data_IF_661503828544
#
_entry.id   IF_661503828544
#
_cell.length_a   1.000
_cell.length_b   1.000
_cell.length_c   1.000
_cell.angle_alpha   90.00
_cell.angle_beta   90.00
_cell.angle_gamma   90.00
#
_symmetry.space_group_name_H-M   'P 1'
#
loop_
_entity.id
_entity.type
_entity.pdbx_description
1 polymer ?
#
# COMPACT_ATOMS: atom_id res chain seq x y z
N UNK A 1 -4.14 -0.11 -37.69
CA UNK A 1 -3.16 -0.12 -37.65
C UNK A 1 -2.32 1.01 -36.47
N UNK A 2 -2.57 1.58 -36.00
CA UNK A 2 -2.41 2.56 -34.88
C UNK A 2 -2.42 1.92 -33.64
N UNK A 3 -3.64 0.93 -33.11
CA UNK A 3 -3.76 0.56 -32.25
C UNK A 3 -2.63 -0.57 -32.03
N UNK A 4 -1.95 -1.67 -32.99
CA UNK A 4 -1.18 -2.61 -33.42
C UNK A 4 0.31 -2.05 -33.35
N UNK A 5 0.45 -0.65 -33.35
CA UNK A 5 1.69 -0.14 -32.84
C UNK A 5 1.86 0.35 -31.23
N UNK A 6 0.44 0.61 -30.75
CA UNK A 6 0.70 1.05 -29.13
C UNK A 6 0.58 -0.13 -28.18
N UNK A 7 -0.09 -1.47 -29.10
CA UNK A 7 -0.04 -2.67 -28.24
C UNK A 7 1.33 -2.74 -28.39
N UNK A 8 2.26 -3.24 -29.53
CA UNK A 8 3.69 -3.33 -29.54
C UNK A 8 4.52 -2.49 -28.29
N UNK A 9 4.40 -1.23 -28.34
CA UNK A 9 5.03 -0.27 -27.51
C UNK A 9 4.53 -0.61 -26.13
N UNK A 10 4.04 -1.10 -25.67
CA UNK A 10 3.28 -1.85 -24.48
C UNK A 10 3.81 -2.94 -24.14
N UNK A 11 3.84 -4.11 -24.89
CA UNK A 11 4.71 -5.16 -24.37
C UNK A 11 6.03 -5.02 -24.45
N UNK A 12 6.97 -3.89 -25.70
CA UNK A 12 8.42 -3.35 -25.32
C UNK A 12 8.62 -2.89 -23.39
N UNK A 13 7.35 -2.29 -23.29
CA UNK A 13 7.72 -1.47 -21.81
C UNK A 13 7.60 -2.52 -21.14
N UNK A 14 6.41 -3.65 -21.07
CA UNK A 14 6.54 -4.61 -20.03
C UNK A 14 7.50 -5.63 -20.13
N UNK A 15 7.87 -5.99 -21.15
CA UNK A 15 9.37 -6.39 -21.36
C UNK A 15 10.85 -5.75 -20.83
N UNK A 16 11.23 -4.54 -20.91
CA UNK A 16 11.79 -3.77 -19.64
C UNK A 16 11.54 -4.03 -18.65
N UNK A 17 10.37 -3.81 -18.48
CA UNK A 17 9.96 -3.12 -16.84
C UNK A 17 10.58 -5.05 -16.48
N UNK A 18 10.38 -5.93 -17.44
CA UNK A 18 11.05 -7.43 -16.52
C UNK A 18 12.57 -7.60 -16.28
N UNK A 19 13.29 -6.87 -16.91
CA UNK A 19 14.42 -6.89 -17.12
C UNK A 19 15.13 -5.94 -15.97
N UNK A 20 13.96 -4.52 -15.90
CA UNK A 20 14.86 -3.75 -15.14
C UNK A 20 14.49 -4.24 -13.20
N UNK A 21 13.18 -5.21 -13.06
CA UNK A 21 12.95 -6.07 -12.30
C UNK A 21 13.72 -7.19 -11.64
N UNK A 22 14.61 -7.75 -12.36
CA UNK A 22 15.14 -8.85 -12.44
C UNK A 22 16.95 -8.43 -11.87
N UNK A 23 17.07 -7.13 -12.15
CA UNK A 23 18.25 -6.18 -11.45
C UNK A 23 18.10 -5.41 -10.64
N UNK A 24 16.75 -4.87 -9.87
CA UNK A 24 16.92 -4.51 -8.77
C UNK A 24 16.26 -5.85 -7.55
N UNK A 25 15.63 -6.67 -7.71
CA UNK A 25 15.24 -7.48 -6.66
C UNK A 25 16.42 -8.69 -6.79
N UNK A 26 16.73 -8.32 -5.46
CA UNK A 26 17.99 -9.14 -4.87
C UNK A 26 17.77 -10.33 -3.91
N UNK A 27 18.01 -11.55 -4.77
CA UNK A 27 17.12 -12.94 -4.24
C UNK A 27 18.33 -13.05 -2.93
N UNK A 28 19.62 -12.50 -3.08
CA UNK A 28 20.15 -13.16 -1.66
C UNK A 28 20.22 -11.67 -0.30
N UNK A 29 18.93 -10.99 -0.85
CA UNK A 29 18.85 -9.62 0.26
C UNK A 29 17.15 -10.03 0.82
N UNK A 30 16.65 -11.13 -0.02
CA UNK A 30 15.01 -11.38 0.40
C UNK A 30 14.83 -11.34 2.06
N UNK A 31 13.83 -10.74 2.35
CA UNK A 31 13.21 -10.33 3.93
C UNK A 31 14.54 -9.56 5.23
N UNK A 32 15.62 -8.99 4.79
CA UNK A 32 16.22 -8.24 5.22
C UNK A 32 15.57 -6.80 5.31
N UNK A 33 14.40 -6.24 4.69
CA UNK A 33 13.84 -5.01 4.99
C UNK A 33 13.32 -4.78 6.44
N UNK A 34 13.98 -3.72 7.33
CA UNK A 34 13.54 -3.25 8.25
C UNK A 34 12.20 -2.61 8.21
N UNK A 35 11.21 -1.94 9.24
CA UNK A 35 10.09 -1.67 9.02
C UNK A 35 8.87 -1.93 8.11
N UNK A 36 9.02 -3.47 7.78
CA UNK A 36 7.88 -3.80 7.41
C UNK A 36 6.26 -3.55 7.43
N UNK A 37 6.21 -2.96 8.45
CA UNK A 37 5.16 -2.51 9.11
C UNK A 37 4.31 -1.27 8.49
N UNK A 38 5.61 -0.29 7.64
CA UNK A 38 4.89 0.78 7.03
C UNK A 38 4.01 0.75 6.23
N UNK A 39 3.76 -0.66 5.26
CA UNK A 39 3.39 -1.26 4.08
C UNK A 39 2.03 -1.59 4.61
N UNK A 40 1.27 -1.91 6.19
CA UNK A 40 0.46 -2.09 6.67
C UNK A 40 -0.37 -0.94 6.83
N UNK A 41 -0.03 -0.04 6.94
CA UNK A 41 -0.30 1.12 6.78
C UNK A 41 -1.61 1.63 5.43
N UNK A 42 -2.94 1.06 5.46
CA UNK A 42 -3.60 1.20 4.25
C UNK A 42 -4.93 1.90 4.93
N UNK A 43 -6.01 2.42 3.91
CA UNK A 43 -7.00 3.11 4.01
C UNK A 43 -7.91 1.52 3.41
N UNK A 44 -9.15 1.57 3.88
CA UNK A 44 -10.14 0.77 3.49
C UNK A 44 -10.08 0.58 1.88
N UNK A 45 -9.96 1.86 1.63
CA UNK A 45 -10.37 2.00 -0.18
C UNK A 45 -9.08 0.88 -1.17
N UNK A 46 -7.94 1.49 -0.53
CA UNK A 46 -6.62 0.62 -0.72
C UNK A 46 -6.61 -1.31 -0.78
N UNK A 47 -6.97 -1.28 0.57
CA UNK A 47 -6.98 -2.73 1.25
C UNK A 47 -8.03 -3.44 0.40
N UNK A 48 -9.39 -3.01 -0.19
CA UNK A 48 -9.88 -3.57 -0.57
C UNK A 48 -10.12 -3.62 -2.26
N UNK A 49 -8.93 -2.81 -2.67
CA UNK A 49 -8.38 -3.02 -3.89
C UNK A 49 -7.22 -3.90 -4.25
N UNK A 50 -6.35 -4.23 -3.07
CA UNK A 50 -5.53 -4.74 -3.11
C UNK A 50 -4.06 -4.19 -3.18
N UNK A 51 -4.34 -2.73 -3.22
CA UNK A 51 -3.33 -1.70 -3.79
C UNK A 51 -3.43 -1.06 -5.04
N UNK A 52 -4.37 -1.87 -6.06
CA UNK A 52 -4.05 -1.59 -7.67
C UNK A 52 -4.51 -0.30 -8.22
N UNK A 53 -4.60 0.88 -7.02
CA UNK A 53 -5.48 2.11 -7.31
C UNK A 53 -4.35 3.16 -7.13
N UNK A 54 -2.89 2.87 -7.37
CA UNK A 54 -1.60 3.52 -7.41
C UNK A 54 -1.86 5.05 -8.35
N UNK A 55 -2.03 4.62 -9.83
CA UNK A 55 -2.67 5.89 -10.89
C UNK A 55 -4.11 6.45 -10.55
N UNK A 56 -5.18 5.94 -9.78
CA UNK A 56 -6.39 6.57 -10.14
C UNK A 56 -6.61 7.83 -8.36
N UNK A 57 -6.81 8.94 -9.61
CA UNK A 57 -6.98 9.76 -8.63
C UNK A 57 -7.45 10.00 -7.46
N UNK A 58 -7.64 10.43 -6.09
CA UNK A 58 -8.53 10.24 -4.87
C UNK A 58 -8.68 10.99 -3.96
N UNK A 59 -9.60 11.27 -3.47
CA UNK A 59 -9.71 12.27 -2.10
C UNK A 59 -9.29 11.53 -0.93
N UNK A 60 -9.41 10.19 -1.06
CA UNK A 60 -8.93 9.00 -0.04
C UNK A 60 -7.60 9.70 0.47
N UNK A 61 -6.88 10.19 1.56
CA UNK A 61 -5.74 10.25 1.80
C UNK A 61 -4.27 9.09 1.68
N UNK A 62 -5.29 7.56 2.46
CA UNK A 62 -4.31 6.73 2.40
C UNK A 62 -3.33 5.98 0.83
N UNK A 63 -4.33 6.95 -0.23
CA UNK A 63 -3.44 6.61 -1.53
C UNK A 63 -2.51 7.12 -1.71
N UNK A 64 -1.98 8.17 -1.09
CA UNK A 64 -0.54 8.87 -0.80
C UNK A 64 0.49 7.99 -0.11
N UNK A 65 0.33 7.01 0.26
CA UNK A 65 0.92 5.43 0.64
C UNK A 65 1.35 4.76 -0.53
N UNK A 66 0.45 4.85 -1.68
CA UNK A 66 0.64 3.69 -2.81
C UNK A 66 1.35 5.18 -3.51
N UNK A 67 1.07 5.88 -4.06
CA UNK A 67 1.67 6.66 -4.85
C UNK A 67 0.81 8.59 -4.64
N UNK A 68 1.73 9.48 -3.89
CA UNK A 68 1.49 10.54 -3.32
C UNK A 68 0.95 11.91 -4.50
N UNK A 69 1.23 11.53 -5.53
CA UNK A 69 0.29 12.38 -7.38
C UNK A 69 -0.78 11.77 -7.14
N UNK A 70 -1.58 10.73 -6.81
CA UNK A 70 -2.64 10.33 -7.47
C UNK A 70 -3.59 11.49 -5.69
N UNK A 71 -3.17 11.93 -4.68
CA UNK A 71 -3.89 12.70 -3.86
C UNK A 71 -5.27 13.73 -4.83
N UNK A 72 -6.08 13.60 -4.50
CA UNK A 72 -7.32 14.45 -4.62
C UNK A 72 -7.90 15.67 -3.56
N UNK A 73 -8.47 16.56 -4.05
CA UNK A 73 -9.64 17.19 -3.25
C UNK A 73 -10.86 17.32 -3.46
N UNK A 74 -11.88 17.44 -2.90
CA UNK A 74 -13.30 17.22 -3.26
C UNK A 74 -13.44 18.96 -3.92
N UNK A 75 -14.14 18.96 -4.52
CA UNK A 75 -14.49 20.29 -5.07
C UNK A 75 -15.28 21.21 -4.20
N UNK A 76 -14.87 22.44 -3.95
CA UNK A 76 -15.37 23.07 -2.93
C UNK A 76 -15.42 23.16 -1.92
N UNK A 77 -14.04 22.14 -1.61
CA UNK A 77 -13.83 21.95 0.17
C UNK A 77 -11.72 21.89 0.40
N UNK A 78 -11.50 22.58 1.45
CA UNK A 78 -10.15 23.14 1.33
C UNK A 78 -9.37 22.13 2.04
N UNK A 79 -10.45 21.06 2.92
CA UNK A 79 -9.82 20.25 4.05
C UNK A 79 -10.32 19.07 4.12
N UNK A 80 -9.89 17.88 4.50
CA UNK A 80 -10.37 16.73 4.46
C UNK A 80 -9.60 16.17 6.11
N UNK A 81 -10.72 15.40 7.04
CA UNK A 81 -9.67 14.73 7.54
C UNK A 81 -10.29 13.19 7.40
N UNK A 82 -9.55 12.14 7.71
CA UNK A 82 -10.11 11.09 7.54
C UNK A 82 -9.04 9.75 9.19
N UNK A 83 -10.61 9.03 9.63
CA UNK A 83 -9.51 8.12 10.59
C UNK A 83 -10.14 6.86 9.50
N UNK A 84 -8.93 5.78 9.89
CA UNK A 84 -8.66 4.78 9.41
C UNK A 84 -8.11 3.77 10.72
N UNK A 85 -9.16 2.35 10.55
CA UNK A 85 -9.12 1.55 11.58
C UNK A 85 -9.03 0.05 11.13
N UNK A 86 -8.36 -0.83 11.42
CA UNK A 86 -7.99 -1.98 11.28
C UNK A 86 -8.82 -2.83 12.42
N UNK A 87 -8.71 -3.90 12.30
CA UNK A 87 -9.14 -5.10 13.16
C UNK A 87 -8.77 -6.46 12.67
N UNK A 88 -7.91 -7.33 13.17
CA UNK A 88 -7.42 -8.37 12.64
C UNK A 88 -6.75 -9.40 13.90
N UNK A 89 -6.26 -10.25 13.82
CA UNK A 89 -5.58 -11.52 14.67
C UNK A 89 -4.17 -11.00 14.80
N UNK A 90 -3.55 -9.94 13.87
CA UNK A 90 -2.48 -10.22 14.11
C UNK A 90 -2.03 -8.34 14.58
N UNK A 91 -2.64 -7.40 15.55
CA UNK A 91 -3.18 -6.83 16.37
C UNK A 91 -4.03 -6.24 16.94
N UNK A 92 -3.65 -5.73 18.29
CA UNK A 92 -4.87 -5.23 19.31
C UNK A 92 -5.39 -4.19 18.62
N UNK A 93 -4.24 -3.16 18.17
CA UNK A 93 -5.21 -1.80 17.91
C UNK A 93 -4.02 -1.42 16.50
N UNK A 94 -4.69 -0.99 15.46
CA UNK A 94 -4.36 -0.30 14.62
C UNK A 94 -5.13 0.64 14.04
N UNK A 95 -4.39 1.99 13.16
CA UNK A 95 -4.99 2.74 12.94
C UNK A 95 -4.04 4.26 12.05
N UNK A 96 -4.93 4.95 11.62
CA UNK A 96 -4.27 5.93 10.92
C UNK A 96 -5.40 6.97 10.98
N UNK A 97 -4.86 8.33 11.08
CA UNK A 97 -5.77 9.58 10.88
C UNK A 97 -5.03 10.23 10.18
N UNK A 98 -5.28 11.27 9.13
CA UNK A 98 -5.05 11.57 8.04
C UNK A 98 -5.48 13.62 8.19
N UNK A 99 -5.11 14.25 7.85
CA UNK A 99 -5.29 15.64 7.45
C UNK A 99 -4.77 16.09 6.16
N UNK A 100 -5.72 16.62 5.14
CA UNK A 100 -5.52 17.25 4.06
C UNK A 100 -5.87 18.80 4.03
N UNK A 101 -4.63 19.84 3.34
CA UNK A 101 -5.03 20.83 3.27
C UNK A 101 -4.91 21.07 1.77
N UNK A 102 -6.16 21.99 1.05
CA UNK A 102 -5.49 22.47 -0.33
C UNK A 102 -4.96 23.79 -0.10
N UNK A 103 -4.10 24.39 -0.40
CA UNK A 103 -3.26 25.67 -0.93
C UNK A 103 -3.34 25.58 -2.26
N UNK A 104 -3.92 26.80 -3.02
CA UNK A 104 -3.99 26.57 -4.04
C UNK A 104 -4.01 25.47 -5.34
N UNK A 105 -2.90 25.36 -5.77
CA UNK A 105 -2.32 24.39 -6.83
C UNK A 105 -2.54 23.14 -6.45
N UNK A 106 -1.74 23.46 -4.84
CA UNK A 106 -0.96 22.47 -3.81
C UNK A 106 -1.67 21.81 -3.20
N UNK A 107 -1.26 20.11 -2.58
CA UNK A 107 -2.04 19.71 -1.43
C UNK A 107 -1.30 19.16 -0.31
N UNK A 108 -1.16 19.77 0.81
CA UNK A 108 -0.29 19.25 1.43
C UNK A 108 -1.24 18.28 3.19
N UNK A 109 -0.65 17.39 2.81
CA UNK A 109 -1.32 16.24 3.87
C UNK A 109 -0.39 15.83 5.14
N UNK A 110 -0.70 15.45 6.08
CA UNK A 110 0.17 14.80 7.15
C UNK A 110 -0.55 13.72 7.47
N UNK A 111 -0.22 12.33 7.82
CA UNK A 111 -0.78 10.94 8.40
C UNK A 111 0.17 10.50 9.38
N UNK A 112 -0.46 10.42 10.62
CA UNK A 112 -0.10 9.21 11.53
C UNK A 112 -0.72 8.17 11.75
N UNK A 113 -0.27 7.06 11.71
CA UNK A 113 -0.28 5.45 11.78
C UNK A 113 0.57 4.98 13.22
N UNK A 114 -0.75 4.11 13.62
CA UNK A 114 0.05 3.27 14.46
C UNK A 114 -0.49 2.11 14.78
N UNK A 115 0.26 1.07 15.18
CA UNK A 115 -0.09 -0.69 15.22
C UNK A 115 0.57 -0.62 16.97
N UNK A 116 -0.18 -0.99 17.79
CA UNK A 116 -0.08 -2.06 18.88
C UNK A 116 -0.18 -3.36 18.89
N UNK A 117 0.89 -3.54 19.37
CA UNK A 117 0.59 -5.60 19.02
C UNK A 117 0.05 -6.44 20.54
N UNK A 118 -0.32 -5.89 21.38
CA UNK A 118 -0.79 -6.11 22.56
C UNK A 118 0.71 -6.32 23.67
N UNK A 119 0.02 -6.61 25.07
CA UNK A 119 0.99 -6.94 25.99
C UNK A 119 1.43 -8.45 25.92
N UNK A 120 2.73 -9.02 26.08
CA UNK A 120 3.39 -10.15 25.98
C UNK A 120 3.90 -10.22 27.11
N UNK A 121 3.63 -11.36 27.92
CA UNK A 121 4.79 -11.68 28.75
C UNK A 121 5.83 -12.10 28.53
N UNK A 122 6.96 -11.65 29.55
CA UNK A 122 8.04 -12.34 29.16
C UNK A 122 8.32 -13.56 29.99
N UNK A 123 9.17 -15.00 29.87
CA UNK A 123 9.59 -15.92 30.14
C UNK A 123 11.10 -15.98 29.91
N UNK A 124 11.79 -16.44 31.20
CA UNK A 124 13.20 -16.93 31.14
C UNK A 124 13.43 -18.51 30.36
N UNK A 125 14.45 -18.53 30.17
CA UNK A 125 15.44 -19.79 29.20
C UNK A 125 14.46 -21.38 29.71
N UNK A 126 14.21 -21.26 31.11
CA UNK A 126 13.68 -22.39 31.77
C UNK A 126 11.70 -22.17 31.47
N UNK A 127 11.36 -21.42 30.80
CA UNK A 127 9.90 -21.38 30.20
C UNK A 127 8.98 -20.44 31.85
N UNK A 128 9.69 -20.05 32.65
CA UNK A 128 8.80 -19.74 33.69
C UNK A 128 8.79 -18.13 33.85
N UNK A 129 7.25 -17.93 33.45
CA UNK A 129 6.79 -16.02 33.82
C UNK A 129 7.99 -15.01 34.83
N UNK A 130 8.52 -14.35 34.09
CA UNK A 130 9.82 -13.45 34.93
C UNK A 130 8.51 -12.12 35.19
N UNK A 131 7.40 -12.04 35.06
CA UNK A 131 6.75 -11.02 35.58
C UNK A 131 6.65 -9.76 34.85
N UNK A 132 7.78 -9.36 33.71
CA UNK A 132 8.01 -8.52 33.04
C UNK A 132 6.66 -8.66 31.65
N UNK A 133 6.02 -7.34 31.01
CA UNK A 133 5.66 -7.67 30.03
C UNK A 133 5.52 -6.60 29.01
N UNK A 134 6.11 -6.77 27.94
CA UNK A 134 6.44 -6.26 26.92
C UNK A 134 5.14 -5.68 25.66
N UNK A 135 5.58 -4.41 25.41
CA UNK A 135 4.16 -3.80 25.27
C UNK A 135 4.91 -3.27 23.57
N UNK A 136 4.90 -3.92 22.53
CA UNK A 136 5.60 -3.63 21.45
C UNK A 136 4.50 -2.81 20.08
N UNK A 137 5.14 -1.55 19.38
CA UNK A 137 4.65 -0.64 18.57
C UNK A 137 5.55 -0.21 17.72
N UNK A 138 4.44 -0.12 16.90
CA UNK A 138 5.02 0.63 15.18
C UNK A 138 4.17 1.98 15.39
N UNK A 139 4.81 2.87 14.69
CA UNK A 139 4.66 4.31 14.24
C UNK A 139 4.99 4.61 13.27
N UNK A 140 4.07 5.24 12.37
CA UNK A 140 4.63 6.19 11.40
C UNK A 140 3.53 7.33 11.37
N UNK A 141 4.63 8.63 10.80
CA UNK A 141 4.41 9.59 10.78
C UNK A 141 4.66 10.04 9.25
N UNK A 142 4.12 10.82 8.56
CA UNK A 142 4.06 11.25 7.27
C UNK A 142 3.76 12.73 6.85
N UNK A 143 4.35 13.66 6.09
CA UNK A 143 3.96 14.67 5.23
C UNK A 143 4.37 14.66 3.54
N UNK A 144 2.93 14.51 2.87
CA UNK A 144 3.03 14.91 1.39
C UNK A 144 2.87 15.86 1.01
N UNK A 145 3.44 16.52 -0.23
CA UNK A 145 3.02 17.35 -1.04
C UNK A 145 2.85 16.93 -2.30
N UNK A 146 1.63 17.28 -3.13
CA UNK A 146 0.79 16.68 -4.15
C UNK A 146 0.38 17.86 -5.14
N UNK A 147 0.77 18.10 -6.67
CA UNK A 147 0.82 19.02 -7.13
C UNK A 147 -0.53 18.19 -8.37
N UNK A 148 -1.65 18.46 -8.38
CA UNK A 148 -2.18 17.98 -9.23
C UNK A 148 -2.89 18.83 -10.37
N UNK A 149 -1.72 19.16 -10.97
CA UNK A 149 -2.31 19.59 -12.82
C UNK A 149 -2.88 18.79 -13.73
N UNK A 150 -3.21 19.17 -14.76
CA UNK A 150 -4.35 19.10 -15.43
C UNK A 150 -3.64 17.43 -16.09
N UNK A 151 -2.41 17.17 -16.64
CA UNK A 151 -2.32 16.17 -17.24
C UNK A 151 -1.34 15.25 -16.08
N UNK A 152 -0.74 15.73 -15.83
CA UNK A 152 0.37 15.30 -15.41
C UNK A 152 0.47 15.53 -13.57
N UNK A 153 0.73 15.06 -12.73
CA UNK A 153 0.58 15.31 -11.40
C UNK A 153 1.82 14.26 -10.76
N UNK A 154 2.35 15.41 -9.82
CA UNK A 154 3.46 15.00 -9.02
C UNK A 154 3.05 15.10 -7.64
N UNK A 155 3.86 14.13 -6.85
CA UNK A 155 3.59 14.47 -5.36
C UNK A 155 4.97 13.92 -4.88
N UNK A 156 5.35 13.97 -3.58
CA UNK A 156 7.01 13.35 -2.79
C UNK A 156 6.12 13.19 -1.46
N UNK A 157 6.32 12.44 -0.42
CA UNK A 157 6.39 12.37 0.74
C UNK A 157 7.59 11.89 1.49
N UNK A 158 7.42 12.80 2.41
CA UNK A 158 8.99 12.06 3.66
C UNK A 158 8.12 11.55 4.61
N UNK A 159 8.48 10.52 5.44
CA UNK A 159 8.13 9.35 6.10
C UNK A 159 9.18 9.20 7.40
N UNK A 160 8.85 9.30 8.66
CA UNK A 160 9.43 8.91 9.92
C UNK A 160 8.65 7.70 10.81
N UNK A 161 9.64 6.84 10.46
CA UNK A 161 9.16 5.02 10.88
C UNK A 161 9.62 4.70 12.46
N UNK A 162 8.92 4.66 13.48
CA UNK A 162 9.61 4.51 15.06
C UNK A 162 8.77 2.96 15.29
N UNK A 163 9.51 2.34 15.39
CA UNK A 163 9.43 0.76 16.04
C UNK A 163 9.89 0.41 17.39
N UNK A 164 9.52 -0.83 18.09
CA UNK A 164 9.66 -0.55 19.93
C UNK A 164 9.45 -2.14 19.73
N UNK A 165 10.15 -3.20 19.72
CA UNK A 165 9.62 -4.29 19.82
C UNK A 165 9.32 -5.18 21.06
N UNK A 166 10.26 -4.68 22.68
CA UNK A 166 10.07 -5.34 23.37
C UNK A 166 9.86 -4.04 24.66
N UNK A 167 11.26 -3.20 24.65
CA UNK A 167 11.31 -2.46 25.83
C UNK A 167 12.10 -2.78 26.91
N UNK A 168 12.84 -3.69 26.85
CA UNK A 168 13.77 -4.66 27.73
C UNK A 168 15.04 -3.20 28.12
N UNK A 169 15.88 -3.77 29.10
CA UNK A 169 16.56 -3.15 29.33
C UNK A 169 17.78 -3.07 28.72
N UNK A 170 18.33 -2.18 27.70
CA UNK A 170 19.22 -2.30 26.26
C UNK A 170 18.74 -2.44 24.79
N UNK A 171 17.25 -2.06 24.88
CA UNK A 171 16.64 -2.01 23.66
C UNK A 171 16.08 -0.87 23.37
N UNK A 172 16.29 -0.23 22.43
CA UNK A 172 15.73 0.95 21.91
C UNK A 172 14.76 1.19 20.84
N UNK A 173 14.10 2.19 20.73
CA UNK A 173 13.00 2.34 19.71
C UNK A 173 13.98 2.80 18.55
N UNK A 174 14.08 2.13 17.82
CA UNK A 174 14.31 2.32 16.49
C UNK A 174 13.45 3.22 15.46
N UNK A 175 14.54 3.70 14.30
CA UNK A 175 13.88 4.60 14.13
C UNK A 175 14.32 4.81 12.33
N UNK A 176 13.86 5.47 11.43
CA UNK A 176 14.01 5.34 10.06
C UNK A 176 13.54 6.76 9.59
N UNK A 177 14.04 7.18 8.08
CA UNK A 177 13.47 8.19 7.58
C UNK A 177 13.09 8.00 5.99
N UNK A 178 12.45 7.53 5.16
CA UNK A 178 12.01 7.76 4.22
C UNK A 178 10.98 8.27 3.25
N UNK A 179 11.73 8.35 1.80
CA UNK A 179 11.15 9.34 1.15
C UNK A 179 10.31 8.87 -0.11
N UNK A 180 9.12 9.11 -0.51
CA UNK A 180 8.01 8.52 -1.63
C UNK A 180 8.19 9.87 -2.44
N UNK A 181 7.94 9.48 -3.66
CA UNK A 181 7.84 10.22 -4.70
C UNK A 181 7.04 9.77 -6.01
N UNK A 182 5.96 9.95 -6.41
CA UNK A 182 5.41 9.84 -7.63
C UNK A 182 5.10 10.81 -8.58
N UNK A 183 4.62 10.01 -9.81
CA UNK A 183 4.12 11.15 -11.40
C UNK A 183 2.58 10.19 -11.59
N UNK A 184 2.17 11.14 -11.88
CA UNK A 184 0.78 10.64 -12.93
C UNK A 184 0.40 11.05 -13.93
N UNK A 185 0.01 10.48 -15.29
CA UNK A 185 0.01 10.62 -16.45
C UNK A 185 -1.89 10.30 -16.60
N UNK A 186 -2.59 11.32 -16.70
CA UNK A 186 -3.94 11.37 -16.24
C UNK A 186 -4.40 12.09 -17.57
N UNK A 187 -4.66 12.13 -19.14
CA UNK A 187 -4.81 13.16 -19.99
C UNK A 187 -6.73 13.56 -19.79
N UNK A 188 -6.95 14.39 -20.45
CA UNK A 188 -8.40 14.99 -19.66
C UNK A 188 -9.36 14.14 -20.30
N UNK A 189 -9.66 12.61 -21.07
CA UNK A 189 -10.25 12.27 -21.12
C UNK A 189 -10.97 11.47 -20.03
N UNK A 190 -10.22 11.52 -18.87
CA UNK A 190 -10.75 10.81 -17.48
C UNK A 190 -11.02 9.02 -17.66
N UNK A 191 -10.43 8.66 -18.67
CA UNK A 191 -10.56 7.23 -18.96
C UNK A 191 -9.94 6.38 -18.91
N UNK A 192 -8.53 6.93 -18.67
CA UNK A 192 -7.55 5.95 -18.66
C UNK A 192 -6.28 6.95 -17.79
N UNK A 193 -5.48 6.40 -16.91
CA UNK A 193 -4.31 7.15 -16.37
C UNK A 193 -2.94 6.02 -16.32
N UNK A 194 -1.88 6.43 -15.91
CA UNK A 194 -0.46 5.61 -15.81
C UNK A 194 -0.07 6.18 -14.62
N UNK A 195 0.62 5.65 -14.16
CA UNK A 195 1.42 6.47 -12.37
C UNK A 195 2.82 5.50 -12.56
N UNK A 196 3.64 6.10 -12.05
CA UNK A 196 5.07 5.64 -11.73
C UNK A 196 4.77 6.04 -10.18
N UNK A 197 5.59 5.08 -9.15
CA UNK A 197 5.67 5.58 -7.92
C UNK A 197 7.08 4.74 -7.11
N UNK A 198 7.70 5.53 -6.49
CA UNK A 198 8.80 5.07 -6.20
C UNK A 198 8.39 5.22 -4.17
N UNK A 199 8.89 4.46 -3.18
CA UNK A 199 8.09 4.15 -1.73
C UNK A 199 9.36 3.53 -1.41
N UNK A 200 9.46 4.02 0.16
CA UNK A 200 10.04 3.47 1.12
C UNK A 200 11.54 3.53 1.02
N UNK A 201 11.75 4.69 0.15
CA UNK A 201 13.32 5.27 -0.42
C UNK A 201 14.14 5.53 1.09
N UNK A 202 14.63 4.92 1.43
CA UNK A 202 15.37 5.89 2.92
C UNK A 202 16.06 4.68 4.05
N UNK A 203 16.25 4.84 4.80
CA UNK A 203 17.30 4.03 6.00
C UNK A 203 17.27 4.29 7.31
N UNK A 204 17.08 3.08 7.97
CA UNK A 204 17.83 3.60 9.27
C UNK A 204 18.11 4.33 10.12
N UNK A 205 18.23 5.46 10.97
CA UNK A 205 19.10 6.32 11.67
C UNK A 205 18.50 6.46 13.17
N UNK A 206 18.78 5.06 13.72
CA UNK A 206 18.80 4.94 14.90
C UNK A 206 18.53 3.63 15.19
N UNK A 207 19.28 1.94 15.24
CA UNK A 207 19.03 0.79 15.27
C UNK A 207 18.20 0.21 16.88
N UNK A 208 17.74 -0.67 16.99
CA UNK A 208 17.24 -1.36 18.06
C UNK A 208 18.34 -1.87 18.68
N UNK A 209 19.46 -1.76 18.63
CA UNK A 209 20.14 -2.17 20.28
C UNK A 209 21.10 -0.88 19.92
N UNK A 210 21.69 -0.83 21.22
CA UNK A 210 22.95 -0.17 21.65
C UNK A 210 24.64 -0.83 21.57
N UNK A 211 24.48 -2.05 20.68
CA UNK A 211 25.94 -2.89 20.84
C UNK A 211 27.10 -1.95 20.24
N UNK A 212 27.17 -0.73 19.83
CA UNK A 212 28.05 0.54 19.02
C UNK A 212 28.45 -0.04 17.45
N UNK A 213 28.08 -0.50 17.02
CA UNK A 213 27.77 -1.23 14.97
C UNK A 213 26.20 -0.66 14.82
N UNK A 214 26.42 0.35 14.44
CA UNK A 214 24.93 1.51 13.68
C UNK A 214 25.37 0.50 12.05
N UNK A 215 24.72 -0.51 12.15
CA UNK A 215 24.28 -1.11 11.41
C UNK A 215 23.01 -0.19 10.30
N UNK A 216 23.30 0.10 8.93
CA UNK A 216 22.07 0.98 8.15
C UNK A 216 21.54 -0.15 7.29
N UNK A 217 20.22 -0.42 7.65
CA UNK A 217 19.23 -1.59 6.89
C UNK A 217 18.33 -0.26 5.80
N UNK A 218 17.86 -0.91 4.86
CA UNK A 218 16.62 -0.74 3.94
C UNK A 218 15.28 -0.91 4.05
N UNK A 219 14.86 0.39 4.37
CA UNK A 219 13.03 0.10 4.51
C UNK A 219 12.35 -0.53 3.63
N UNK A 220 12.62 -1.67 2.46
CA UNK A 220 11.96 -1.91 1.85
C UNK A 220 11.68 -1.33 0.34
N UNK A 221 12.32 -0.56 -0.11
CA UNK A 221 12.42 0.01 -1.01
C UNK A 221 11.68 -0.41 -2.66
N UNK A 222 10.52 -0.03 -3.11
CA UNK A 222 9.36 -0.17 -3.76
C UNK A 222 9.48 0.74 -5.20
N UNK A 223 9.69 -0.04 -6.25
CA UNK A 223 9.04 0.66 -6.93
C UNK A 223 7.76 0.42 -7.85
N UNK A 224 6.71 1.07 -8.14
CA UNK A 224 5.07 0.86 -8.34
C UNK A 224 5.31 1.41 -10.16
N UNK A 225 4.55 -0.01 -11.06
CA UNK A 225 3.88 0.78 -11.97
C UNK A 225 2.36 0.93 -11.83
N UNK A 226 1.72 1.89 -12.27
CA UNK A 226 -0.08 1.55 -12.16
C UNK A 226 -0.17 1.93 -13.12
N UNK A 227 -1.83 1.42 -13.61
CA UNK A 227 -2.49 2.08 -14.86
C UNK A 227 -3.57 1.62 -14.23
N UNK A 228 -4.99 3.02 -14.75
CA UNK A 228 -6.43 2.31 -14.19
C UNK A 228 -7.22 2.54 -15.90
N UNK A 229 -8.56 1.94 -16.52
CA UNK A 229 -8.93 1.94 -17.59
C UNK A 229 -10.35 1.58 -17.61
N UNK A 230 -11.06 3.10 -17.73
CA UNK A 230 -12.58 3.02 -17.76
C UNK A 230 -13.40 2.70 -19.25
N UNK A 231 -13.90 1.71 -18.97
CA UNK A 231 -14.25 1.34 -20.51
C UNK A 231 -15.55 2.09 -21.22
N UNK A 232 -15.41 2.50 -22.37
CA UNK A 232 -17.06 3.21 -22.54
C UNK A 232 -17.73 2.78 -22.63
N UNK A 233 -17.99 1.49 -22.78
CA UNK A 233 -19.48 0.91 -22.55
C UNK A 233 -20.26 0.59 -21.36
N UNK A 234 -19.11 1.12 -19.62
CA UNK A 234 -19.60 1.00 -18.88
C UNK A 234 -18.24 1.32 -18.03
N UNK A 235 -19.17 3.18 -17.62
CA UNK A 235 -18.39 4.03 -17.43
C UNK A 235 -17.62 4.41 -16.04
N UNK A 236 -19.26 3.76 -15.22
CA UNK A 236 -18.80 3.47 -14.18
C UNK A 236 -18.13 2.89 -13.35
N UNK A 237 -17.42 1.77 -14.27
CA UNK A 237 -16.53 0.81 -13.52
C UNK A 237 -14.83 0.87 -13.83
N UNK A 238 -13.90 1.91 -13.46
CA UNK A 238 -12.50 1.82 -12.99
C UNK A 238 -11.91 -0.14 -12.84
N UNK A 239 -11.06 0.03 -14.14
CA UNK A 239 -10.35 -1.33 -13.67
C UNK A 239 -9.09 -1.11 -13.63
N UNK A 240 -8.26 -1.84 -12.42
CA UNK A 240 -7.04 -1.34 -11.81
C UNK A 240 -5.73 -2.49 -12.26
N UNK A 241 -4.81 -1.83 -12.47
CA UNK A 241 -3.50 -2.48 -12.44
C UNK A 241 -2.77 -1.95 -11.50
N UNK A 242 -1.84 -2.62 -10.89
CA UNK A 242 -0.45 -2.28 -10.51
C UNK A 242 0.42 -3.70 -10.28
N UNK A 243 1.85 -2.64 -10.71
CA UNK A 243 2.78 -4.20 -10.69
C UNK A 243 4.09 -3.92 -9.88
N UNK A 244 4.12 -4.34 -8.52
CA UNK A 244 5.75 -3.87 -7.50
C UNK A 244 6.78 -4.36 -7.49
N UNK A 245 7.36 -3.77 -7.42
CA UNK A 245 8.76 -4.11 -7.56
C UNK A 245 10.05 -3.89 -6.62
N UNK A 246 9.89 -4.15 -5.03
CA UNK A 246 10.08 -4.55 -3.86
C UNK A 246 11.65 -5.15 -4.17
N UNK A 247 12.68 -4.22 -3.50
CA UNK A 247 13.97 -5.00 -3.22
C UNK A 247 14.41 -6.04 -2.78
N UNK A 248 13.99 -6.23 -1.33
CA UNK A 248 13.74 -7.37 -0.14
C UNK A 248 12.43 -8.60 -0.87
N UNK A 249 11.60 -8.15 -1.77
CA UNK A 249 10.57 -9.34 -1.79
C UNK A 249 10.21 -9.20 -3.05
N UNK A 250 9.37 -10.68 -3.22
CA UNK A 250 9.26 -11.16 -4.97
C UNK A 250 8.40 -9.83 -5.16
N UNK A 251 8.34 -9.48 -6.27
CA UNK A 251 7.57 -8.64 -7.52
C UNK A 251 6.32 -8.54 -7.73
N UNK A 252 5.11 -8.25 -7.23
CA UNK A 252 3.82 -8.62 -7.22
C UNK A 252 2.97 -8.32 -8.33
N UNK A 253 1.91 -8.81 -8.69
CA UNK A 253 1.14 -8.03 -9.53
C UNK A 253 -0.19 -7.82 -8.86
N UNK A 254 -1.10 -6.50 -8.82
CA UNK A 254 -2.21 -6.31 -8.23
C UNK A 254 -3.30 -5.87 -9.44
N UNK A 255 -4.31 -6.51 -9.01
CA UNK A 255 -5.62 -6.04 -9.87
C UNK A 255 -6.83 -5.89 -9.01
N UNK A 256 -7.39 -4.90 -9.68
CA UNK A 256 -8.44 -4.32 -8.81
C UNK A 256 -9.68 -3.86 -9.69
N UNK A 257 -10.95 -3.42 -9.08
CA UNK A 257 -12.42 -3.29 -10.24
C UNK A 257 -12.93 -2.76 -8.80
N UNK A 258 -12.90 -1.15 -9.51
CA UNK A 258 -14.11 -0.37 -8.67
C UNK A 258 -15.17 -0.35 -9.70
N UNK A 259 -16.47 -0.51 -8.90
CA UNK A 259 -18.06 0.11 -9.63
C UNK A 259 -18.53 1.07 -8.86
N UNK A 260 -19.31 2.32 -9.30
CA UNK A 260 -19.95 2.73 -8.56
C UNK A 260 -20.98 2.71 -9.25
N UNK A 261 -21.84 2.47 -7.77
CA UNK A 261 -23.65 1.88 -8.27
C UNK A 261 -24.14 3.15 -7.46
N UNK A 262 -24.47 4.10 -8.28
CA UNK A 262 -25.04 5.44 -8.63
C UNK A 262 -23.99 6.66 -8.46
N UNK A 263 -24.48 7.54 -7.65
CA UNK A 263 -23.39 8.76 -7.62
C UNK A 263 -22.70 8.79 -6.35
N UNK A 264 -22.96 7.84 -5.45
CA UNK A 264 -22.45 7.78 -3.72
C UNK A 264 -21.81 6.48 -2.96
N UNK A 265 -22.31 5.19 -3.84
CA UNK A 265 -22.27 3.77 -3.36
C UNK A 265 -21.09 2.84 -4.50
N UNK A 266 -20.25 2.73 -3.89
CA UNK A 266 -18.78 2.18 -4.58
C UNK A 266 -18.78 0.46 -4.15
N UNK A 267 -18.73 -0.16 -4.97
CA UNK A 267 -18.13 -1.50 -4.68
C UNK A 267 -16.95 -1.91 -5.40
N UNK A 268 -16.24 -2.66 -4.69
CA UNK A 268 -14.51 -2.80 -4.86
C UNK A 268 -14.22 -4.27 -4.55
N UNK A 269 -13.59 -4.59 -5.58
CA UNK A 269 -12.69 -5.90 -5.62
C UNK A 269 -11.42 -6.01 -6.07
N UNK A 270 -10.23 -6.44 -5.11
CA UNK A 270 -9.04 -6.88 -5.29
C UNK A 270 -8.76 -8.39 -5.54
N UNK A 271 -7.34 -8.69 -5.96
CA UNK A 271 -6.85 -9.36 -6.21
C UNK A 271 -5.28 -9.66 -6.41
N UNK A 272 -4.10 -10.22 -5.58
CA UNK A 272 -2.85 -9.93 -5.64
C UNK A 272 -2.13 -11.48 -5.65
N UNK A 273 -0.91 -11.02 -6.45
CA UNK A 273 -0.31 -12.24 -6.88
C UNK A 273 1.34 -12.45 -6.97
N UNK A 274 2.31 -12.82 -6.52
CA UNK A 274 3.56 -12.63 -7.12
C UNK A 274 3.62 -13.39 -8.42
N UNK A 275 4.31 -12.85 -9.30
CA UNK A 275 4.81 -13.07 -10.45
C UNK A 275 5.31 -14.24 -10.87
N UNK A 276 6.24 -14.94 -9.43
CA UNK A 276 6.61 -16.07 -9.59
C UNK A 276 5.09 -17.12 -9.55
N UNK A 277 4.35 -16.86 -8.86
CA UNK A 277 2.99 -17.97 -8.50
C UNK A 277 2.29 -17.80 -9.49
N UNK A 278 2.38 -16.53 -9.65
CA UNK A 278 1.40 -16.56 -11.58
C UNK A 278 1.36 -17.61 -12.55
N UNK A 279 3.58 -17.40 -12.69
CA UNK A 279 3.99 -18.23 -13.21
C UNK A 279 4.02 -19.33 -13.64
N UNK A 280 3.36 -20.09 -12.02
CA UNK A 280 3.24 -21.54 -11.51
C UNK A 280 1.89 -21.71 -11.73
N UNK A 281 1.01 -20.95 -11.33
CA UNK A 281 -0.21 -21.39 -11.84
C UNK A 281 -0.60 -21.38 -13.00
N UNK A 282 -0.17 -20.42 -13.90
CA UNK A 282 -0.14 -20.54 -15.33
C UNK A 282 -0.03 -22.19 -16.21
N UNK A 283 1.52 -21.97 -15.43
CA UNK A 283 2.10 -23.68 -15.95
C UNK A 283 1.14 -24.94 -15.57
N UNK A 284 0.79 -24.76 -14.36
CA UNK A 284 0.06 -25.53 -13.80
C UNK A 284 -1.89 -26.07 -14.52
N UNK A 285 -2.06 -24.97 -14.90
CA UNK A 285 -3.29 -25.10 -15.72
C UNK A 285 -3.12 -25.55 -17.45
N UNK A 286 -1.54 -25.58 -17.67
CA UNK A 286 -1.26 -26.32 -19.19
C UNK A 286 -0.87 -27.67 -18.60
N UNK A 287 -0.49 -27.65 -17.59
CA UNK A 287 0.52 -29.26 -17.11
C UNK A 287 -0.74 -30.33 -16.78
N UNK A 288 -0.76 -31.30 -17.55
CA UNK A 288 -1.59 -32.43 -17.35
C UNK A 288 -1.61 -33.04 -15.84
N UNK A 289 -1.20 -32.82 -15.09
CA UNK A 289 -0.46 -33.66 -13.70
C UNK A 289 -0.80 -32.21 -12.73
N UNK A 290 -2.05 -32.34 -12.36
CA UNK A 290 -2.45 -31.67 -10.73
C UNK A 290 -1.42 -32.15 -9.83
N UNK A 291 -0.48 -30.96 -9.49
CA UNK A 291 -0.08 -31.45 -7.78
C UNK A 291 -0.87 -31.10 -6.56
N UNK A 292 -0.86 -31.22 -5.70
CA UNK A 292 -1.75 -31.03 -4.79
C UNK A 292 -1.47 -29.51 -3.89
N UNK A 293 -2.03 -28.63 -3.76
CA UNK A 293 -1.83 -27.37 -3.69
C UNK A 293 -1.05 -27.13 -2.81
N UNK A 294 0.43 -27.21 -2.21
CA UNK A 294 1.04 -26.29 -1.21
C UNK A 294 1.22 -24.65 -1.98
N UNK A 295 -0.24 -24.08 -1.54
CA UNK A 295 -0.37 -22.51 -1.72
C UNK A 295 -0.23 -21.71 -0.67
N UNK A 296 1.18 -21.67 -0.32
CA UNK A 296 1.20 -20.66 1.46
C UNK A 296 0.68 -19.40 0.56
N UNK A 297 -0.23 -18.97 -0.22
CA UNK A 297 -0.66 -17.56 -0.23
C UNK A 297 -1.31 -16.56 0.89
N UNK A 298 -0.29 -15.94 0.88
CA UNK A 298 -0.48 -15.06 2.18
C UNK A 298 -2.30 -13.90 2.07
N UNK A 299 -2.54 -13.43 0.44
CA UNK A 299 -3.76 -12.68 0.60
C UNK A 299 -3.68 -13.24 -1.17
N UNK A 300 -5.31 -13.03 -1.09
CA UNK A 300 -5.59 -13.62 -2.71
C UNK A 300 -6.48 -12.85 -3.29
N UNK A 301 -7.91 -12.62 -1.98
CA UNK A 301 -8.76 -11.83 -2.27
C UNK A 301 -9.22 -10.75 -1.42
N UNK A 302 -9.43 -9.11 -1.78
CA UNK A 302 -10.32 -8.19 -0.90
C UNK A 302 -11.07 -8.43 -1.13
N UNK A 303 -12.62 -7.81 -0.76
CA UNK A 303 -12.99 -6.76 -1.37
C UNK A 303 -13.84 -5.53 -0.18
N UNK A 304 -14.69 -4.46 -0.88
CA UNK A 304 -14.85 -3.51 0.27
C UNK A 304 -16.51 -2.99 -0.83
N UNK A 305 -16.70 -1.98 0.48
CA UNK A 305 -17.97 -1.26 0.24
C UNK A 305 -17.43 0.10 0.13
N UNK A 306 -17.93 1.38 -0.54
CA UNK A 306 -18.29 2.58 0.24
C UNK A 306 -19.11 3.11 -0.47
N UNK A 307 -19.28 4.67 0.60
CA UNK A 307 -20.25 5.60 1.03
C UNK A 307 -19.50 6.94 0.23
N UNK A 308 -19.49 8.05 -0.58
CA UNK A 308 -18.90 9.05 -0.10
C UNK A 308 -19.79 10.21 -1.35
N UNK A 309 -20.07 11.36 -0.30
CA UNK A 309 -20.91 12.35 -0.41
C UNK A 309 -20.13 13.86 -0.24
N UNK A 310 -20.80 14.90 -0.79
CA UNK A 310 -19.98 16.29 -0.09
C UNK A 310 -19.25 16.29 0.72
N UNK A 311 -19.95 15.98 1.87
CA UNK A 311 -19.45 16.01 3.38
C UNK A 311 -18.82 15.16 3.97
N UNK A 312 -19.08 13.64 3.54
CA UNK A 312 -18.24 12.39 4.02
C UNK A 312 -18.31 11.25 3.52
N UNK A 313 -17.33 10.78 3.77
CA UNK A 313 -17.15 9.00 3.02
C UNK A 313 -17.31 8.47 3.96
N UNK A 314 -17.98 6.89 4.44
CA UNK A 314 -17.42 5.87 4.84
C UNK A 314 -17.20 4.41 3.89
N UNK A 315 -16.19 4.27 4.54
CA UNK A 315 -15.66 2.19 3.49
C UNK A 315 -15.76 1.68 4.74
N UNK A 316 -15.81 0.48 3.82
CA UNK A 316 -15.52 -0.86 4.37
C UNK A 316 -14.58 -1.20 3.86
N UNK A 317 -13.94 -2.62 4.22
CA UNK A 317 -13.11 -3.14 3.25
C UNK A 317 -12.81 -4.32 4.42
N UNK A 318 -12.81 -5.78 4.18
CA UNK A 318 -11.80 -7.04 4.24
C UNK A 318 -11.21 -7.61 2.97
N UNK A 319 -10.21 -8.17 3.94
CA UNK A 319 -9.02 -9.24 3.33
C UNK A 319 -8.89 -10.54 3.74
N UNK A 320 -8.88 -11.32 3.05
CA UNK A 320 -8.97 -12.46 2.96
C UNK A 320 -7.16 -13.10 3.57
N UNK A 321 -6.75 -13.55 4.17
CA UNK A 321 -5.14 -13.52 4.55
C UNK A 321 -5.45 -15.27 4.05
N UNK A 322 -4.09 -15.77 4.04
CA UNK A 322 -3.46 -17.35 3.96
C UNK A 322 -4.04 -17.77 4.94
N UNK A 323 -4.38 -19.04 4.69
CA UNK A 323 -5.30 -20.45 5.72
C UNK A 323 -4.06 -20.34 6.72
N UNK A 324 -5.19 -20.24 7.74
CA UNK A 324 -4.58 -19.97 9.26
C UNK A 324 -4.14 -18.44 9.78
N UNK A 325 -4.38 -17.15 9.19
CA UNK A 325 -4.32 -16.39 9.38
C UNK A 325 -5.30 -15.28 9.42
N UNK A 326 -6.75 -15.78 9.35
CA UNK A 326 -7.47 -15.34 9.22
C UNK A 326 -8.36 -14.20 8.32
N UNK A 327 -9.03 -13.05 8.70
CA UNK A 327 -9.64 -12.22 8.05
C UNK A 327 -9.22 -10.73 8.75
N UNK A 328 -8.85 -9.86 7.87
CA UNK A 328 -8.99 -8.47 8.52
C UNK A 328 -10.18 -8.00 7.95
N UNK A 329 -10.42 -6.63 8.65
CA UNK A 329 -11.60 -5.55 8.66
C UNK A 329 -10.97 -4.32 8.54
N UNK A 330 -11.19 -3.82 7.97
CA UNK A 330 -10.90 -2.08 8.11
C UNK A 330 -11.99 -0.94 7.64
N UNK A 331 -11.79 -0.68 8.72
CA UNK A 331 -13.45 0.64 8.51
C UNK A 331 -12.39 2.70 8.29
N UNK A 332 -13.04 3.11 7.66
CA UNK A 332 -12.83 3.80 7.24
C UNK A 332 -13.29 5.66 7.35
N UNK A 333 -13.30 6.61 8.20
CA UNK A 333 -14.05 7.54 7.89
C UNK A 333 -13.51 8.59 7.09
N UNK A 334 -14.34 9.89 6.75
CA UNK A 334 -13.77 10.88 6.26
C UNK A 334 -14.38 11.76 6.30
N UNK A 335 -14.05 13.27 6.37
CA UNK A 335 -14.97 14.49 6.17
C UNK A 335 -14.37 15.55 5.25
N UNK A 336 -15.48 16.21 4.81
CA UNK A 336 -14.60 17.07 3.66
C UNK A 336 -15.27 18.56 4.28
N UNK A 337 -14.58 19.50 4.52
CA UNK A 337 -14.86 21.16 4.68
C UNK A 337 -13.95 22.42 4.47
#
# INVERSE_FOLDING_TARGET
>A
MIFFKKFRFFLLLCFSISSFSYAYFQKNEAGQEVFSFTSSFQSPRNAALEHSNGALPSTDPGVTLLNPAALRQTENTSNTVALHWQTGDFADNQGMLSYTHAFGTMLLQANYGWIAYGDIEGYDEQGNATGVIHSPKSQLASATLAFPLPDFQFGTTIKFASDLLSGEVGDRTAMALAFDWGILWQPNTSRFGIAIAARDFGTMIRDYTDDGEDESYGMGETVALSAFFRPSSLPRLALLFETNFPRYAQPALNLGAEYALGTSFFARVGFTRTWLDLSRDVKEIFASNSRPNETNDARLLSAGLGYDNSFFALDYAFSYLAQGLGLEHRVGLRFYF
#
